data_IF_961874430951
#
_entry.id   IF_961874430951
#
_cell.length_a   1.000
_cell.length_b   1.000
_cell.length_c   1.000
_cell.angle_alpha   90.00
_cell.angle_beta   90.00
_cell.angle_gamma   90.00
#
_symmetry.space_group_name_H-M   'P 1'
#
loop_
_entity.id
_entity.type
_entity.pdbx_description
1 polymer ?
#
# COMPACT_ATOMS: atom_id res chain seq x y z
N UNK A 1 3.17 -3.56 -10.76
CA UNK A 1 3.06 -2.21 -10.19
C UNK A 1 4.55 -1.00 -10.07
N UNK A 2 4.13 -0.27 -10.30
CA UNK A 2 5.27 0.50 -10.55
C UNK A 2 5.41 2.12 -9.08
N UNK A 3 6.33 2.62 -8.63
CA UNK A 3 6.34 3.25 -7.87
C UNK A 3 4.87 4.45 -7.67
N UNK A 4 4.54 5.03 -8.56
CA UNK A 4 3.19 6.15 -9.08
C UNK A 4 2.23 5.43 -9.05
N UNK A 5 2.62 4.32 -9.18
CA UNK A 5 0.76 3.30 -9.13
C UNK A 5 0.26 3.81 -8.20
N UNK A 6 -1.35 3.56 -7.91
CA UNK A 6 -2.24 3.38 -6.49
C UNK A 6 -2.49 2.20 -6.40
N UNK A 7 -1.71 2.12 -5.11
CA UNK A 7 -1.67 1.52 -3.61
C UNK A 7 -3.33 1.40 -3.15
N UNK A 8 -4.06 2.19 -2.36
CA UNK A 8 -5.32 2.60 -2.21
C UNK A 8 -5.94 3.40 -3.05
N UNK A 9 -6.93 2.91 -3.67
CA UNK A 9 -7.63 3.60 -4.59
C UNK A 9 -8.95 4.33 -3.94
N UNK A 10 -9.18 4.46 -2.37
CA UNK A 10 -10.00 4.73 -1.54
C UNK A 10 -10.07 6.13 -1.58
N UNK A 11 -8.18 5.99 -1.15
CA UNK A 11 -7.59 7.71 -1.01
C UNK A 11 -6.82 8.11 -1.50
N UNK A 12 -6.56 7.22 -3.04
CA UNK A 12 -5.93 7.77 -4.38
C UNK A 12 -4.27 7.64 -3.72
N UNK A 13 -4.01 6.83 -2.94
CA UNK A 13 -2.75 6.87 -2.27
C UNK A 13 -1.29 5.85 -3.00
N UNK A 14 -0.47 6.57 -3.87
CA UNK A 14 0.33 5.54 -4.79
C UNK A 14 1.47 4.99 -3.77
N UNK A 15 2.30 4.23 -4.30
CA UNK A 15 3.18 3.47 -3.57
C UNK A 15 4.66 4.10 -3.28
N UNK A 16 4.52 5.29 -4.01
CA UNK A 16 5.85 6.21 -3.54
C UNK A 16 5.55 6.56 -2.64
N UNK A 17 4.09 7.15 -1.67
CA UNK A 17 3.67 8.04 -1.00
C UNK A 17 4.24 7.04 0.34
N UNK A 18 4.08 6.11 0.42
CA UNK A 18 3.89 4.94 1.43
C UNK A 18 4.88 4.26 1.91
N UNK A 19 5.79 4.43 0.82
CA UNK A 19 7.23 3.87 1.00
C UNK A 19 8.01 5.16 1.67
N UNK A 20 7.92 6.66 1.11
CA UNK A 20 8.13 7.73 1.82
C UNK A 20 7.48 7.93 3.36
N UNK A 21 6.35 7.78 2.93
CA UNK A 21 5.88 7.61 4.32
C UNK A 21 6.79 7.00 5.61
N UNK A 22 6.69 5.39 5.26
CA UNK A 22 7.60 4.63 6.15
C UNK A 22 8.53 4.85 6.46
N UNK A 23 9.64 5.23 5.81
CA UNK A 23 11.03 6.21 6.03
C UNK A 23 11.07 7.63 6.77
N UNK A 24 10.08 8.25 6.50
CA UNK A 24 10.08 9.23 7.05
C UNK A 24 9.58 9.55 8.31
N UNK A 25 8.50 8.71 8.67
CA UNK A 25 7.25 8.65 10.24
C UNK A 25 8.26 7.25 10.63
N UNK A 26 8.57 6.61 10.33
CA UNK A 26 9.27 4.98 10.89
C UNK A 26 8.35 4.74 11.81
N UNK A 27 6.58 4.28 10.93
CA UNK A 27 5.58 3.86 12.65
C UNK A 27 6.64 2.52 12.79
N UNK A 28 5.85 2.14 13.78
CA UNK A 28 6.36 0.88 14.63
C UNK A 28 5.43 -0.15 14.19
N UNK A 29 4.31 -0.11 13.86
CA UNK A 29 3.11 -0.83 13.10
C UNK A 29 2.79 -0.86 11.88
N UNK A 30 2.36 -1.92 10.95
CA UNK A 30 1.59 -1.54 9.83
C UNK A 30 0.41 -1.07 9.63
N UNK A 31 -0.16 -0.78 10.92
CA UNK A 31 -1.57 -0.41 10.89
C UNK A 31 -1.66 1.39 11.21
N UNK A 32 -0.18 1.85 11.73
CA UNK A 32 0.02 2.71 11.13
C UNK A 32 0.12 3.93 10.20
N UNK A 33 -0.01 2.90 8.95
CA UNK A 33 0.19 2.91 7.33
C UNK A 33 -1.43 4.30 7.29
N UNK A 34 -2.43 4.37 8.29
CA UNK A 34 -3.60 4.67 8.13
C UNK A 34 -3.46 6.17 8.29
N UNK A 35 -2.16 6.68 9.28
CA UNK A 35 -1.25 7.97 8.83
C UNK A 35 -1.34 8.60 7.86
N UNK A 36 -0.91 7.67 6.45
CA UNK A 36 -0.44 8.10 5.17
C UNK A 36 -1.65 8.34 4.37
N UNK A 37 -2.63 9.23 4.84
CA UNK A 37 -3.82 9.74 3.81
C UNK A 37 -4.95 8.78 4.25
N UNK A 38 -5.39 8.06 5.71
CA UNK A 38 -6.66 7.02 5.33
C UNK A 38 -5.93 5.82 4.83
N UNK A 39 -4.45 5.58 4.07
CA UNK A 39 -4.45 4.07 3.46
C UNK A 39 -4.95 3.06 4.40
N UNK A 40 -5.63 2.25 3.76
CA UNK A 40 -6.16 0.54 4.62
C UNK A 40 -7.44 0.97 5.25
N UNK A 41 -8.14 2.48 5.24
CA UNK A 41 -9.10 2.25 6.54
C UNK A 41 -10.62 2.42 5.80
N UNK A 42 -10.41 2.21 4.08
CA UNK A 42 -11.52 2.05 3.00
C UNK A 42 -12.03 0.92 2.99
N UNK A 43 -12.25 0.65 1.72
CA UNK A 43 -12.49 -1.02 1.13
C UNK A 43 -11.68 -2.15 1.63
N UNK A 44 -10.60 -1.55 2.65
CA UNK A 44 -9.56 -2.86 2.15
C UNK A 44 -8.52 -3.17 1.92
N UNK A 45 -9.27 -3.44 -0.02
CA UNK A 45 -7.97 -4.14 -0.22
C UNK A 45 -6.53 -4.27 -0.42
N UNK A 46 -6.57 -2.91 -0.23
CA UNK A 46 -4.70 -2.46 -0.05
C UNK A 46 -4.19 -3.07 1.02
N UNK A 47 -4.91 -3.47 2.00
CA UNK A 47 -4.34 -3.79 3.55
C UNK A 47 -3.43 -5.01 3.28
N UNK A 48 -3.59 -5.91 2.93
CA UNK A 48 -1.90 -6.90 2.57
C UNK A 48 -1.39 -6.45 1.94
N UNK A 49 -1.00 -5.45 0.77
CA UNK A 49 0.20 -4.54 0.68
C UNK A 49 0.66 -3.61 1.34
N UNK A 50 -0.03 -3.18 2.24
CA UNK A 50 0.35 -2.10 3.54
C UNK A 50 1.38 -2.78 4.28
N UNK A 51 0.80 -4.13 5.01
CA UNK A 51 1.55 -5.02 5.63
C UNK A 51 2.83 -5.65 5.15
N UNK A 52 3.02 -5.69 3.60
CA UNK A 52 4.41 -6.23 3.15
C UNK A 52 4.82 -4.96 2.97
N UNK A 53 4.61 -3.80 2.53
CA UNK A 53 5.13 -2.89 2.28
C UNK A 53 5.95 -2.75 3.67
N UNK A 54 5.36 -2.83 5.02
CA UNK A 54 6.04 -2.60 6.52
C UNK A 54 6.86 -3.81 6.65
N UNK A 55 6.36 -4.72 6.63
CA UNK A 55 7.09 -5.91 6.82
C UNK A 55 8.66 -6.13 5.79
N UNK A 56 8.79 -5.56 4.72
CA UNK A 56 9.58 -5.46 3.85
C UNK A 56 10.69 -4.45 4.40
N UNK A 57 10.10 -2.88 4.84
CA UNK A 57 10.75 -1.98 5.93
C UNK A 57 11.50 -2.11 6.97
N UNK A 58 10.62 -2.94 7.46
CA UNK A 58 10.97 -3.44 9.02
C UNK A 58 12.72 -4.63 8.98
N UNK A 59 12.20 -5.28 7.37
CA UNK A 59 13.59 -6.19 7.40
C UNK A 59 14.65 -5.43 6.57
N UNK A 60 14.65 -4.73 6.02
CA UNK A 60 15.36 -3.72 5.80
C UNK A 60 16.19 -2.75 6.21
N UNK A 61 15.73 -3.38 7.97
CA UNK A 61 16.99 -2.27 9.20
C UNK A 61 16.80 -0.79 9.51
N UNK A 62 15.16 -0.29 8.80
CA UNK A 62 15.50 1.38 8.75
C UNK A 62 16.12 1.89 7.96
N UNK A 63 16.47 1.24 7.03
CA UNK A 63 17.41 1.65 5.62
C UNK A 63 17.70 3.15 5.78
N UNK A 64 18.85 3.87 6.15
CA UNK A 64 19.27 5.16 6.00
C UNK A 64 19.56 5.53 4.34
N UNK A 65 19.81 3.90 3.67
CA UNK A 65 20.43 4.41 2.55
C UNK A 65 19.16 4.48 1.31
N UNK A 66 19.01 5.61 0.81
CA UNK A 66 18.10 6.01 -0.11
C UNK A 66 18.10 4.96 -1.66
N UNK A 67 18.66 3.79 -1.57
CA UNK A 67 18.14 2.46 -1.97
C UNK A 67 16.94 2.03 -1.81
N UNK A 68 15.83 2.26 -2.89
CA UNK A 68 14.93 1.40 -2.16
C UNK A 68 14.52 0.19 -2.92
N UNK A 69 14.38 -0.80 -1.81
CA UNK A 69 14.60 -2.57 -2.22
C UNK A 69 13.43 -2.62 -3.46
N UNK A 70 14.38 -2.23 -4.62
CA UNK A 70 13.47 -2.82 -5.61
C UNK A 70 13.21 -4.41 -6.14
N UNK A 71 12.56 -4.76 -5.23
CA UNK A 71 12.50 -6.33 -4.93
C UNK A 71 11.38 -7.04 -5.40
N UNK A 72 11.17 -7.29 -6.69
CA UNK A 72 10.53 -8.57 -6.71
C UNK A 72 8.93 -9.04 -6.11
N UNK A 73 8.05 -8.59 -6.53
CA UNK A 73 7.14 -9.56 -6.39
C UNK A 73 6.02 -9.42 -7.66
N UNK A 74 5.97 -10.66 -7.83
CA UNK A 74 4.94 -10.94 -9.30
C UNK A 74 4.30 -10.14 -9.44
N UNK A 75 4.99 -9.46 -10.83
CA UNK A 75 4.74 -8.06 -11.59
C UNK A 75 3.33 -7.96 -11.87
N UNK A 76 2.09 -7.74 -10.74
CA UNK A 76 0.77 -7.59 -11.36
C UNK A 76 1.07 -5.83 -12.04
N UNK A 77 -0.06 -5.90 -13.21
CA UNK A 77 0.06 -4.33 -13.43
C UNK A 77 -0.84 -3.54 -12.71
N UNK A 78 -0.38 -2.19 -12.72
CA UNK A 78 -1.78 -1.26 -12.23
C UNK A 78 -3.12 -1.84 -12.84
N UNK A 79 -3.09 -2.11 -13.72
CA UNK A 79 -4.82 -2.15 -14.42
C UNK A 79 -5.12 -3.97 -13.51
N UNK A 80 -4.45 -4.85 -13.68
CA UNK A 80 -4.61 -6.03 -13.11
C UNK A 80 -4.80 -5.89 -11.22
N UNK A 81 -4.04 -4.73 -11.06
CA UNK A 81 -4.43 -4.49 -9.19
C UNK A 81 -6.02 -4.09 -9.11
N UNK A 82 -6.26 -2.96 -9.94
CA UNK A 82 -7.54 -2.39 -10.38
C UNK A 82 -8.56 -3.42 -10.09
N UNK A 83 -8.27 -4.21 -11.50
CA UNK A 83 -9.25 -5.00 -11.76
C UNK A 83 -9.49 -6.46 -10.34
N UNK A 84 -8.64 -7.02 -10.09
CA UNK A 84 -8.35 -7.54 -8.37
C UNK A 84 -9.31 -6.93 -7.31
N UNK A 85 -9.51 -5.45 -7.01
CA UNK A 85 -9.85 -4.70 -5.98
C UNK A 85 -11.26 -5.03 -6.74
N UNK A 86 -11.97 -4.72 -7.74
CA UNK A 86 -13.23 -4.61 -8.28
C UNK A 86 -13.95 -5.89 -7.81
N UNK A 87 -13.51 -6.72 -8.41
CA UNK A 87 -13.92 -8.32 -7.59
C UNK A 87 -13.75 -8.46 -6.25
N UNK A 88 -12.61 -7.99 -5.46
CA UNK A 88 -12.87 -8.28 -4.15
C UNK A 88 -14.15 -7.48 -3.64
N UNK A 89 -14.65 -6.11 -4.13
CA UNK A 89 -15.58 -5.51 -3.78
C UNK A 89 -16.66 -6.03 -4.03
N UNK A 90 -16.99 -6.60 -5.39
CA UNK A 90 -18.15 -7.28 -6.70
C UNK A 90 -18.25 -8.33 -5.43
N UNK A 91 -17.33 -9.43 -5.23
CA UNK A 91 -17.60 -9.97 -3.87
C UNK A 91 -17.93 -10.30 -2.34
N UNK A 92 -18.58 -9.10 -2.16
CA UNK A 92 -18.79 -8.42 -1.29
C UNK A 92 -18.38 -8.41 0.12
N UNK A 93 -16.96 -8.12 -0.42
CA UNK A 93 -15.75 -7.93 0.56
C UNK A 93 -15.47 -6.18 0.37
N UNK A 94 -15.26 -6.04 1.83
CA UNK A 94 -15.14 -4.23 2.04
C UNK A 94 -16.19 -3.22 1.23
N UNK A 95 -16.24 -2.34 1.93
CA UNK A 95 -17.56 -1.29 1.61
C UNK A 95 -15.87 0.59 1.31
N UNK A 96 -16.33 0.83 -0.32
CA UNK A 96 -15.70 1.76 -0.22
C UNK A 96 -15.72 2.79 0.58
N UNK A 97 -15.54 3.85 0.93
CA UNK A 97 -16.08 4.83 1.74
C UNK A 97 -16.95 6.21 0.84
N UNK A 98 -18.06 6.31 0.90
CA UNK A 98 -18.85 7.22 0.85
C UNK A 98 -18.33 8.48 -0.08
N UNK A 99 -18.65 8.65 -1.25
CA UNK A 99 -17.85 9.77 -1.99
C UNK A 99 -17.81 11.15 -2.04
#
# INVERSE_FOLDING_TARGET
MKLDDKVCYCFHISKRKIINHLRIHRPRRASQLSECGGAGTGCGWCVPYLKRYFAEYEKSGNAETGDVPSTASEDITAEEYARQRDQYIESGKGTPPAR
#
